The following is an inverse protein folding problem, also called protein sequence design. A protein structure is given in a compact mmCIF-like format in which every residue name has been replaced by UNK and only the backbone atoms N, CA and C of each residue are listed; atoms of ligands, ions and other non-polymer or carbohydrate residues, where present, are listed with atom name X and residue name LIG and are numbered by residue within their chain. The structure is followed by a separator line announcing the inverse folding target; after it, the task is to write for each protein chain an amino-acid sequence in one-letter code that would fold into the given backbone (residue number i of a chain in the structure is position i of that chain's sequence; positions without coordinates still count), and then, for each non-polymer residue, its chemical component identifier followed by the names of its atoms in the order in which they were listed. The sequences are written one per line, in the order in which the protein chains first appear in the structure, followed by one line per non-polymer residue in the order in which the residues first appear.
data_IF_705666629201
#
_entry.id   IF_705666629201
#
_cell.length_a   1.000
_cell.length_b   1.000
_cell.length_c   1.000
_cell.angle_alpha   90.00
_cell.angle_beta   90.00
_cell.angle_gamma   90.00
#
_symmetry.space_group_name_H-M   'P 1'
#
loop_
_entity.id
_entity.type
_entity.pdbx_description
1 polymer ?
#
# COMPACT_ATOMS: atom_id res chain seq x y z
N UNK A 1 0.88 -4.21 14.19
CA UNK A 1 0.41 -3.19 13.53
C UNK A 1 -0.21 -2.23 14.17
N UNK A 2 0.66 -0.72 13.99
CA UNK A 2 0.21 0.41 15.04
C UNK A 2 -1.35 0.97 14.25
N UNK A 3 -1.90 1.32 15.14
CA UNK A 3 -3.54 1.89 14.56
C UNK A 3 -3.21 3.26 13.91
N UNK A 4 -3.42 3.18 12.56
CA UNK A 4 -3.64 4.26 11.74
C UNK A 4 -4.12 5.24 12.17
N UNK A 5 -3.49 6.80 12.41
CA UNK A 5 -4.48 8.10 12.65
C UNK A 5 -5.15 8.67 12.19
N UNK A 6 -6.31 8.90 12.65
CA UNK A 6 -7.00 9.40 11.52
C UNK A 6 -6.52 10.70 10.31
N UNK A 7 -6.04 11.33 10.42
CA UNK A 7 -4.90 12.02 9.43
C UNK A 7 -4.34 11.25 8.58
N UNK A 8 -3.43 9.70 9.00
CA UNK A 8 -2.95 8.97 8.10
C UNK A 8 -4.04 8.24 7.13
N UNK A 9 -5.63 8.00 7.71
CA UNK A 9 -6.78 7.08 7.21
C UNK A 9 -7.21 8.41 6.34
N UNK A 10 -6.98 9.45 6.20
CA UNK A 10 -7.64 10.62 5.37
C UNK A 10 -6.78 10.82 4.39
N UNK A 11 -5.42 10.90 4.59
CA UNK A 11 -3.89 11.57 3.76
C UNK A 11 -4.06 10.09 2.50
N UNK A 12 -4.73 8.40 3.18
CA UNK A 12 -4.40 7.46 2.28
C UNK A 12 -5.37 7.73 1.14
N UNK A 13 -6.76 8.19 2.05
CA UNK A 13 -7.88 8.52 1.37
C UNK A 13 -7.78 9.13 -0.32
N UNK A 14 -7.47 10.45 0.25
CA UNK A 14 -7.21 11.20 -0.69
C UNK A 14 -6.33 11.06 -1.63
N UNK A 15 -4.98 10.40 -1.42
CA UNK A 15 -4.35 10.15 -2.43
C UNK A 15 -4.37 9.12 -3.19
N UNK A 16 -4.80 8.31 -2.84
CA UNK A 16 -5.04 6.91 -3.38
C UNK A 16 -6.49 6.71 -3.47
N UNK A 17 -7.42 7.17 -3.64
CA UNK A 17 -9.03 6.75 -3.80
C UNK A 17 -9.47 6.59 -4.99
N UNK A 18 -8.23 6.65 -5.97
CA UNK A 18 -8.85 6.42 -7.73
C UNK A 18 -7.81 5.12 -7.64
N UNK A 19 -7.13 4.86 -6.61
CA UNK A 19 -6.22 3.67 -7.38
C UNK A 19 -5.95 2.51 -7.12
N UNK A 20 -6.82 1.50 -8.61
CA UNK A 20 -7.23 0.52 -8.47
C UNK A 20 -5.97 -0.58 -8.37
N UNK A 21 -6.55 -1.37 -7.27
CA UNK A 21 -5.57 -2.66 -6.59
C UNK A 21 -6.32 -3.89 -7.52
N UNK A 22 -5.44 -4.85 -8.36
CA UNK A 22 -5.78 -6.05 -9.01
C UNK A 22 -5.51 -7.21 -7.92
N UNK A 23 -6.35 -8.05 -7.41
CA UNK A 23 -6.06 -9.20 -6.69
C UNK A 23 -5.44 -10.13 -7.15
N UNK A 24 -4.17 -10.07 -7.48
CA UNK A 24 -3.58 -11.29 -7.57
C UNK A 24 -3.30 -12.17 -6.54
N UNK A 25 -2.47 -13.39 -6.71
CA UNK A 25 -1.90 -14.06 -5.83
C UNK A 25 -0.84 -13.68 -5.00
N UNK A 26 -0.03 -12.31 -5.07
CA UNK A 26 0.43 -11.91 -4.11
C UNK A 26 0.12 -11.06 -3.21
N UNK A 27 -0.86 -9.94 -3.93
CA UNK A 27 -1.74 -9.15 -3.18
C UNK A 27 -2.66 -9.63 -2.19
N UNK A 28 -3.83 -10.71 -2.82
CA UNK A 28 -4.19 -11.55 -1.56
C UNK A 28 -3.52 -12.12 -0.37
N UNK A 29 -2.03 -12.76 -0.76
CA UNK A 29 -1.09 -13.29 -0.04
C UNK A 29 -0.87 -12.11 0.97
N UNK A 30 -0.67 -11.08 0.56
CA UNK A 30 0.07 -9.86 0.99
C UNK A 30 -0.98 -9.19 2.79
N UNK A 31 -1.98 -8.81 1.86
CA UNK A 31 -3.04 -8.53 2.39
C UNK A 31 -4.07 -9.55 3.52
N UNK A 32 -3.13 -10.78 3.50
CA UNK A 32 -4.29 -11.98 4.15
C UNK A 32 -5.75 -11.86 3.97
N UNK A 33 -6.00 -11.69 2.73
CA UNK A 33 -7.58 -11.91 2.02
C UNK A 33 -7.95 -13.28 2.32
N UNK A 34 -8.97 -13.84 3.03
CA UNK A 34 -9.66 -14.93 2.55
C UNK A 34 -10.63 -14.95 1.17
N UNK A 35 -10.52 -15.28 -0.05
CA UNK A 35 -11.00 -14.90 -1.17
C UNK A 35 -11.67 -15.58 -1.42
N UNK A 36 -12.02 -16.99 -0.49
CA UNK A 36 -13.35 -17.45 -0.08
C UNK A 36 -14.42 -17.25 0.39
N UNK A 37 -14.00 -16.29 1.09
CA UNK A 37 -15.32 -15.36 2.48
C UNK A 37 -15.53 -13.93 1.16
N UNK A 38 -15.30 -13.86 0.31
CA UNK A 38 -15.52 -12.45 -0.15
C UNK A 38 -17.33 -12.93 -0.72
N UNK A 39 -18.06 -12.06 -0.59
CA UNK A 39 -19.53 -12.44 -0.31
C UNK A 39 -20.06 -11.16 -1.25
N UNK A 40 -21.09 -11.06 -2.43
CA UNK A 40 -22.27 -10.25 -2.77
C UNK A 40 -23.39 -10.15 -1.88
N UNK A 41 -24.26 -9.57 -1.01
CA UNK A 41 -25.17 -9.78 -0.46
C UNK A 41 -26.57 -8.71 -1.07
N UNK A 42 -27.48 -9.39 -1.68
CA UNK A 42 -28.42 -8.23 -1.86
C UNK A 42 -30.12 -8.88 -2.43
N UNK A 43 -30.82 -8.27 -1.61
CA UNK A 43 -32.27 -9.05 -1.03
C UNK A 43 -32.16 -9.57 -0.17
N UNK A 44 -31.34 -9.65 0.74
CA UNK A 44 -31.74 -10.74 1.83
C UNK A 44 -30.81 -12.02 1.16
N UNK A 45 -30.30 -12.30 0.10
CA UNK A 45 -29.63 -13.20 0.07
C UNK A 45 -28.15 -12.66 -0.34
N UNK A 46 -27.02 -13.89 0.21
CA UNK A 46 -25.80 -14.16 0.16
C UNK A 46 -25.27 -14.87 -1.34
N UNK A 47 -24.29 -14.32 -1.77
CA UNK A 47 -23.22 -15.53 -2.91
C UNK A 47 -22.22 -14.88 -2.50
N UNK A 48 -21.23 -16.32 -2.90
CA UNK A 48 -19.44 -16.01 -3.26
C UNK A 48 -19.92 -15.33 -4.67
N UNK A 49 -18.49 -14.42 -4.93
CA UNK A 49 -18.10 -13.88 -5.42
C UNK A 49 -16.52 -13.55 -5.87
N UNK A 50 -15.83 -13.74 -6.88
CA UNK A 50 -14.46 -13.49 -7.18
C UNK A 50 -14.13 -11.84 -7.17
N UNK A 51 -13.45 -11.28 -6.02
CA UNK A 51 -13.36 -10.08 -5.77
C UNK A 51 -12.04 -10.18 -7.70
N UNK A 52 -12.15 -9.08 -8.63
CA UNK A 52 -10.84 -8.89 -9.09
C UNK A 52 -10.23 -7.82 -8.84
N UNK A 53 -10.57 -6.77 -8.62
CA UNK A 53 -9.87 -5.92 -8.80
C UNK A 53 -10.85 -4.47 -7.26
N UNK A 54 -10.71 -3.40 -6.86
CA UNK A 54 -10.87 -2.61 -5.90
C UNK A 54 -9.91 -1.16 -5.85
N UNK A 55 -10.34 -0.08 -5.58
CA UNK A 55 -10.12 1.01 -4.91
C UNK A 55 -10.73 1.98 -4.04
N UNK A 56 -10.59 2.56 -3.29
CA UNK A 56 -11.50 3.19 -2.70
C UNK A 56 -12.89 3.69 -3.00
N UNK A 57 -13.07 4.24 -4.10
CA UNK A 57 -14.41 4.19 -4.76
C UNK A 57 -15.18 3.09 -5.35
N UNK A 58 -14.78 1.91 -5.26
CA UNK A 58 -15.48 0.94 -6.27
C UNK A 58 -15.03 -0.51 -6.34
N UNK A 59 -15.61 -1.62 -6.54
CA UNK A 59 -14.42 -2.63 -6.59
C UNK A 59 -15.61 -3.37 -7.88
N UNK A 60 -14.59 -4.69 -8.87
CA UNK A 60 -14.98 -5.04 -10.02
C UNK A 60 -15.12 -6.43 -9.12
N UNK A 61 -16.37 -7.28 -9.25
CA UNK A 61 -16.41 -8.69 -9.00
C UNK A 61 -16.86 -9.64 -9.94
N UNK A 62 -16.36 -10.96 -10.12
CA UNK A 62 -16.92 -11.69 -10.73
C UNK A 62 -17.68 -12.86 -10.72
N UNK A 63 -18.84 -12.88 -11.60
CA UNK A 63 -19.94 -13.94 -10.93
C UNK A 63 -20.35 -14.83 -12.24
N UNK A 64 -20.61 -15.58 -11.59
CA UNK A 64 -21.00 -16.87 -12.98
C UNK A 64 -22.61 -16.11 -13.85
N UNK A 65 -22.71 -16.36 -14.73
CA UNK A 65 -24.33 -15.37 -15.69
C UNK A 65 -25.16 -16.60 -15.65
N UNK A 66 -24.97 -17.78 -14.78
CA UNK A 66 -26.48 -18.52 -14.84
C UNK A 66 -26.87 -18.63 -13.14
N UNK A 67 -25.83 -17.83 -12.41
CA UNK A 67 -25.81 -17.98 -11.21
C UNK A 67 -27.22 -17.22 -10.63
N UNK A 68 -27.45 -17.46 -9.12
CA UNK A 68 -28.58 -16.19 -8.47
C UNK A 68 -27.97 -14.93 -8.35
N UNK A 69 -26.38 -14.90 -7.97
CA UNK A 69 -25.94 -13.27 -7.91
C UNK A 69 -25.73 -12.38 -9.44
N UNK A 70 -26.08 -13.19 -10.33
CA UNK A 70 -26.06 -12.71 -11.35
C UNK A 70 -27.74 -11.93 -11.66
N UNK A 71 -28.54 -12.81 -11.57
CA UNK A 71 -29.58 -12.63 -11.82
C UNK A 71 -30.28 -11.29 -10.38
N UNK A 72 -29.62 -11.45 -9.73
CA UNK A 72 -29.91 -10.58 -8.40
C UNK A 72 -29.01 -9.37 -8.59
N UNK A 73 -27.91 -9.23 -8.93
CA UNK A 73 -27.32 -7.90 -9.42
C UNK A 73 -28.32 -7.29 -10.62
N UNK A 74 -28.37 -8.08 -11.37
CA UNK A 74 -29.12 -7.67 -13.10
C UNK A 74 -30.51 -7.04 -13.03
N UNK A 75 -31.55 -7.66 -11.92
CA UNK A 75 -32.80 -7.20 -11.76
C UNK A 75 -32.91 -5.84 -11.26
N UNK A 76 -32.15 -5.14 -9.71
CA UNK A 76 -31.95 -4.65 -9.20
C UNK A 76 -30.86 -3.93 -8.84
N UNK A 77 -30.17 -2.86 -9.40
CA UNK A 77 -29.58 -2.00 -9.56
C UNK A 77 -28.95 -1.30 -7.92
N UNK A 78 -29.93 -1.87 -6.70
CA UNK A 78 -30.12 -1.00 -5.89
C UNK A 78 -28.85 -1.26 -4.64
N UNK A 79 -29.53 -1.02 -3.39
CA UNK A 79 -28.32 -1.57 -2.69
C UNK A 79 -28.13 -2.63 -2.14
N UNK A 80 -26.23 -2.71 -2.78
CA UNK A 80 -25.89 -4.19 -2.52
C UNK A 80 -24.61 -4.36 -1.80
N UNK A 81 -24.31 -5.32 -0.45
CA UNK A 81 -23.28 -4.73 0.64
C UNK A 81 -22.20 -6.18 -0.07
N UNK A 82 -20.96 -5.67 -0.22
CA UNK A 82 -20.06 -6.37 -0.51
C UNK A 82 -18.90 -6.51 0.33
N UNK A 83 -18.89 -7.98 1.05
CA UNK A 83 -18.22 -8.27 2.18
C UNK A 83 -16.53 -8.99 1.71
N UNK A 84 -15.92 -8.06 2.88
CA UNK A 84 -14.49 -8.42 2.68
C UNK A 84 -13.88 -9.44 4.02
N UNK A 85 -13.02 -10.07 3.54
CA UNK A 85 -12.64 -11.18 4.97
C UNK A 85 -11.02 -10.91 5.19
N UNK A 86 -10.25 -10.34 6.01
CA UNK A 86 -9.31 -10.18 5.92
C UNK A 86 -8.84 -11.23 7.25
N UNK A 87 -7.70 -11.74 7.38
CA UNK A 87 -7.09 -12.24 8.35
C UNK A 87 -6.33 -11.58 9.14
N UNK A 88 -6.64 -11.54 10.59
CA UNK A 88 -5.68 -10.31 11.26
C UNK A 88 -4.21 -11.34 12.04
N UNK A 89 -3.17 -10.79 11.98
CA UNK A 89 -2.13 -11.45 12.76
C UNK A 89 -2.57 -12.78 14.23
N UNK A 90 -3.48 -12.48 14.70
CA UNK A 90 -3.94 -12.86 15.63
C UNK A 90 -4.69 -14.33 15.33
N UNK A 91 -4.54 -14.15 13.87
CA UNK A 91 -5.44 -15.27 13.01
C UNK A 91 -6.81 -14.77 13.27
N UNK A 92 -7.42 -14.41 13.91
CA UNK A 92 -8.89 -13.73 13.89
C UNK A 92 -9.16 -13.40 12.57
N UNK A 93 -10.53 -13.64 11.72
CA UNK A 93 -11.66 -12.72 10.46
C UNK A 93 -12.02 -11.69 10.81
N UNK A 94 -11.33 -10.52 10.28
CA UNK A 94 -11.55 -9.20 10.39
C UNK A 94 -12.88 -9.28 9.03
N UNK A 95 -13.86 -9.07 9.29
CA UNK A 95 -14.74 -9.13 8.13
C UNK A 95 -15.23 -7.46 8.06
N UNK A 96 -15.48 -7.15 6.49
CA UNK A 96 -15.53 -5.53 6.27
C UNK A 96 -16.69 -5.58 5.87
N UNK A 97 -17.96 -5.25 5.79
CA UNK A 97 -19.28 -4.58 4.95
C UNK A 97 -19.12 -3.00 3.67
N UNK A 98 -19.10 -3.17 2.83
CA UNK A 98 -19.28 -1.83 2.23
C UNK A 98 -20.59 -1.79 1.03
N UNK A 99 -21.15 -0.69 1.73
CA UNK A 99 -22.38 -0.49 0.43
C UNK A 99 -21.89 0.17 -0.68
N UNK A 100 -22.98 -0.62 -1.38
CA UNK A 100 -22.28 -0.32 -2.46
C UNK A 100 -23.64 -0.86 -3.90
N UNK A 101 -23.82 -0.24 -5.28
CA UNK A 101 -24.41 -0.27 -6.06
C UNK A 101 -24.23 -0.87 -7.07
N UNK A 102 -24.54 -1.66 -8.06
CA UNK A 102 -24.28 -1.74 -9.54
C UNK A 102 -24.09 -0.61 -10.72
N UNK A 103 -23.05 -0.49 -11.28
CA UNK A 103 -22.92 0.70 -12.03
C UNK A 103 -22.46 0.14 -13.17
N UNK A 104 -21.75 -0.86 -13.76
CA UNK A 104 -21.42 -1.49 -14.87
C UNK A 104 -21.57 -3.06 -14.78
N UNK A 105 -21.70 -4.17 -15.72
CA UNK A 105 -21.69 -5.28 -16.14
C UNK A 105 -21.58 -5.37 -17.58
N UNK A 106 -20.53 -6.50 -17.36
CA UNK A 106 -19.49 -6.65 -18.92
C UNK A 106 -19.49 -7.53 -19.27
N UNK A 107 -19.07 -8.83 -19.70
CA UNK A 107 -19.41 -10.03 -20.00
C UNK A 107 -16.89 -9.75 -19.78
N UNK A 108 -17.04 -11.05 -19.17
CA UNK A 108 -15.42 -11.31 -18.46
C UNK A 108 -14.26 -12.03 -19.56
N UNK A 109 -13.41 -11.59 -20.40
CA UNK A 109 -12.25 -12.38 -21.03
C UNK A 109 -13.36 -12.82 -21.86
N UNK A 110 -14.25 -11.79 -22.86
CA UNK A 110 -15.08 -12.56 -24.08
C UNK A 110 -16.01 -14.18 -23.56
N UNK A 111 -16.38 -14.37 -22.36
CA UNK A 111 -16.75 -15.42 -21.59
C UNK A 111 -18.05 -15.32 -21.22
N UNK A 112 -19.03 -16.40 -22.11
CA UNK A 112 -20.54 -16.16 -22.34
C UNK A 112 -21.16 -16.75 -21.24
N UNK A 113 -20.37 -17.22 -19.65
CA UNK A 113 -20.70 -18.04 -18.75
C UNK A 113 -20.08 -16.85 -17.33
N UNK A 114 -19.31 -16.03 -17.47
CA UNK A 114 -18.84 -15.05 -16.72
C UNK A 114 -18.89 -13.56 -17.19
N UNK A 115 -19.28 -12.79 -16.09
CA UNK A 115 -19.79 -11.31 -15.77
C UNK A 115 -18.62 -10.66 -15.06
N UNK A 116 -17.91 -9.88 -15.52
CA UNK A 116 -17.34 -9.01 -14.13
C UNK A 116 -18.53 -7.70 -13.99
N UNK A 117 -18.88 -7.41 -12.72
CA UNK A 117 -19.61 -6.18 -12.41
C UNK A 117 -18.60 -5.50 -11.59
N UNK A 118 -19.44 -4.05 -11.71
CA UNK A 118 -18.39 -2.93 -10.83
C UNK A 118 -19.88 -2.58 -10.12
N UNK A 119 -19.61 -2.29 -8.56
CA UNK A 119 -19.80 -1.53 -7.60
C UNK A 119 -19.23 -0.66 -7.19
N UNK A 120 -20.15 0.84 -7.29
CA UNK A 120 -19.83 1.77 -7.01
C UNK A 120 -19.90 1.55 -5.18
N UNK A 121 -19.19 2.31 -4.59
CA UNK A 121 -19.35 2.33 -3.07
C UNK A 121 -20.54 3.43 -2.64
N UNK A 122 -21.43 3.63 -2.01
CA UNK A 122 -22.07 4.11 -1.98
C UNK A 122 -21.98 5.35 -1.07
N UNK A 123 -20.68 5.30 -0.22
CA UNK A 123 -20.37 5.92 0.96
C UNK A 123 -17.92 5.72 1.10
N UNK A 124 -17.62 6.32 1.80
CA UNK A 124 -16.88 6.13 2.47
C UNK A 124 -16.73 5.12 3.26
N UNK A 125 -15.55 3.96 2.16
CA UNK A 125 -15.12 2.53 2.67
C UNK A 125 -14.74 3.00 4.95
N UNK A 126 -14.82 1.72 5.19
CA UNK A 126 -14.35 1.68 6.79
C UNK A 126 -13.08 1.45 6.97
N UNK A 127 -12.46 2.50 7.77
CA UNK A 127 -11.33 3.03 8.00
C UNK A 127 -10.39 1.78 8.11
N UNK A 128 -10.94 0.72 8.82
CA UNK A 128 -9.81 -0.67 8.69
C UNK A 128 -9.36 -0.73 7.25
N UNK A 129 -10.44 -0.66 5.87
CA UNK A 129 -10.25 -1.14 4.71
C UNK A 129 -9.20 -0.33 4.36
N UNK A 130 -9.73 1.40 4.38
CA UNK A 130 -8.61 2.22 4.49
C UNK A 130 -7.09 2.00 4.35
N UNK A 131 -7.04 2.03 5.74
CA UNK A 131 -5.86 1.02 6.35
C UNK A 131 -5.27 -0.17 5.64
N UNK A 132 -5.85 -0.88 6.01
CA UNK A 132 -5.26 -2.46 4.84
C UNK A 132 -4.81 -1.96 3.58
N UNK A 133 -5.47 -1.14 2.52
CA UNK A 133 -4.97 -1.26 1.26
C UNK A 133 -4.31 0.56 1.52
N UNK A 134 -4.54 1.29 2.38
CA UNK A 134 -3.29 2.53 2.13
C UNK A 134 -2.28 2.02 2.45
N UNK A 135 -2.11 1.11 3.56
CA UNK A 135 -0.53 0.65 3.69
C UNK A 135 -0.19 0.15 2.35
N UNK A 136 -0.54 -0.88 1.52
CA UNK A 136 -0.31 -1.85 0.59
C UNK A 136 0.40 -0.74 -0.98
N UNK A 137 -0.92 0.84 -0.94
CA UNK A 137 -0.60 0.99 -2.29
C UNK A 137 0.43 2.12 -1.41
N UNK A 138 0.99 2.75 -0.17
CA UNK A 138 2.46 3.54 0.18
C UNK A 138 3.27 3.00 -0.02
N UNK A 139 3.46 1.34 0.74
CA UNK A 139 4.55 0.55 -0.05
C UNK A 139 4.71 -0.09 -1.02
N UNK A 140 3.78 0.13 -2.10
CA UNK A 140 4.24 -0.06 -3.47
C UNK A 140 4.30 0.83 -4.14
N UNK A 141 4.01 2.43 -3.66
CA UNK A 141 4.37 3.85 -4.28
C UNK A 141 6.04 3.93 -3.72
N UNK A 142 6.38 3.64 -2.11
CA UNK A 142 7.64 3.85 -2.23
C UNK A 142 8.50 2.56 -2.34
N UNK A 143 8.61 1.52 -2.72
CA UNK A 143 8.85 0.22 -3.62
C UNK A 143 9.62 0.98 -5.12
N UNK A 144 8.51 1.92 -6.00
CA UNK A 144 8.69 2.56 -6.69
C UNK A 144 9.82 3.63 -6.69
N UNK A 145 9.27 3.99 -5.73
CA UNK A 145 10.26 5.54 -5.66
C UNK A 145 12.13 5.55 -5.51
N UNK A 146 11.69 4.26 -5.04
CA UNK A 146 13.28 3.30 -4.36
C UNK A 146 13.68 2.79 -5.76
N UNK A 147 14.52 3.23 -6.86
CA UNK A 147 14.98 2.57 -7.94
C UNK A 147 16.04 2.08 -7.95
N UNK A 148 16.59 1.97 -6.83
CA UNK A 148 18.06 1.64 -6.53
C UNK A 148 17.76 0.98 -5.38
N UNK A 149 18.86 -0.50 -4.99
CA UNK A 149 18.90 -0.72 -4.07
C UNK A 149 19.55 0.00 -3.12
N UNK A 150 19.34 -0.25 -1.50
CA UNK A 150 19.78 0.35 -0.33
C UNK A 150 20.68 -0.66 0.41
N UNK A 151 22.12 -0.16 0.48
CA UNK A 151 23.10 -0.52 1.08
C UNK A 151 22.56 -0.13 3.01
N UNK A 152 22.44 -1.69 3.56
CA UNK A 152 22.27 -1.15 5.32
C UNK A 152 23.73 -0.79 5.30
N UNK A 153 24.20 -0.50 6.45
CA UNK A 153 25.58 0.05 7.22
C UNK A 153 25.12 -0.80 8.06
N UNK A 154 26.41 -1.19 8.40
CA UNK A 154 26.50 -2.58 9.34
C UNK A 154 28.49 -3.27 9.20
N UNK A 155 28.56 -4.09 10.15
CA UNK A 155 30.27 -4.90 9.77
C UNK A 155 30.71 -4.95 8.59
N UNK A 156 29.73 -5.41 7.60
CA UNK A 156 30.29 -6.65 6.46
C UNK A 156 30.38 -5.11 5.07
N UNK A 157 29.01 -4.66 5.62
CA UNK A 157 29.14 -3.40 3.99
C UNK A 157 29.84 -2.53 4.42
N UNK A 158 30.40 -2.21 5.61
CA UNK A 158 31.40 -0.96 6.10
C UNK A 158 32.96 -1.49 5.33
N UNK A 159 33.72 -2.42 5.37
CA UNK A 159 34.04 -3.49 4.71
C UNK A 159 34.20 -3.55 3.25
N UNK A 160 33.22 -3.97 3.26
CA UNK A 160 33.09 -3.80 1.25
C UNK A 160 33.28 -2.43 0.96
N UNK A 161 32.62 -1.86 1.20
CA UNK A 161 32.48 -0.24 0.94
C UNK A 161 34.07 0.58 0.82
N UNK A 162 34.98 0.14 1.87
CA UNK A 162 36.12 0.73 2.26
C UNK A 162 35.60 1.87 3.27
N UNK A 163 34.25 1.54 3.79
CA UNK A 163 33.97 2.71 4.85
C UNK A 163 34.39 2.89 6.13
N UNK A 164 35.19 4.23 6.70
CA UNK A 164 35.93 3.93 7.14
C UNK A 164 35.25 3.89 9.00
N UNK A 165 34.04 4.52 8.75
CA UNK A 165 33.26 4.30 9.72
C UNK A 165 31.91 5.27 9.51
N UNK A 166 30.20 4.71 10.57
CA UNK A 166 29.11 5.58 10.39
C UNK A 166 28.87 6.44 11.26
N UNK A 167 29.45 6.73 11.71
CA UNK A 167 29.98 8.04 12.35
C UNK A 167 30.25 9.12 11.63
N UNK A 168 29.45 10.48 11.05
CA UNK A 168 29.82 11.00 10.31
C UNK A 168 29.44 12.93 10.51
N UNK A 169 29.88 13.60 9.40
CA UNK A 169 29.10 14.88 9.41
C UNK A 169 28.43 15.39 8.55
N UNK A 170 27.09 15.68 8.83
CA UNK A 170 26.63 16.66 7.55
C UNK A 170 25.95 18.00 8.24
N UNK A 171 26.17 18.65 6.83
CA UNK A 171 26.12 19.74 7.15
C UNK A 171 24.67 20.67 6.13
N UNK A 172 23.75 21.16 7.16
CA UNK A 172 22.29 21.78 6.90
C UNK A 172 22.96 23.08 7.27
N UNK A 173 22.64 23.76 5.95
CA UNK A 173 22.83 25.10 5.78
C UNK A 173 23.90 25.59 6.55
N UNK A 174 24.87 24.82 5.82
CA UNK A 174 26.76 25.00 6.39
C UNK A 174 26.93 25.20 7.87
N UNK A 175 26.04 24.54 8.76
CA UNK A 175 25.75 23.90 10.03
C UNK A 175 26.11 22.74 10.20
N UNK A 176 27.36 22.33 10.87
CA UNK A 176 27.78 21.10 10.66
C UNK A 176 27.29 20.23 11.92
N UNK A 177 26.77 19.06 11.79
CA UNK A 177 26.12 18.09 12.51
C UNK A 177 26.47 16.74 12.77
N UNK A 178 27.16 15.59 13.54
CA UNK A 178 26.88 14.91 13.87
C UNK A 178 25.94 13.72 13.86
N UNK A 179 26.08 13.28 13.02
CA UNK A 179 24.96 12.11 12.55
C UNK A 179 25.85 10.82 12.08
N UNK A 180 24.73 9.43 12.46
CA UNK A 180 25.05 8.09 12.31
C UNK A 180 24.70 7.49 10.88
N UNK A 181 25.22 7.59 9.66
CA UNK A 181 24.83 6.51 8.78
C UNK A 181 23.97 5.30 9.06
N UNK A 182 23.06 4.84 8.01
CA UNK A 182 22.17 3.98 8.22
C UNK A 182 22.14 2.98 6.98
N UNK A 183 22.15 3.57 6.06
CA UNK A 183 22.02 3.33 4.78
C UNK A 183 22.35 4.26 3.73
N UNK A 184 22.99 3.46 2.15
CA UNK A 184 22.91 4.30 1.57
C UNK A 184 22.79 3.97 0.13
N UNK A 185 22.16 4.56 -0.85
CA UNK A 185 21.96 4.39 -2.15
C UNK A 185 23.02 5.32 -3.63
N UNK A 186 22.74 4.86 -4.71
CA UNK A 186 22.89 6.22 -5.64
C UNK A 186 22.52 7.68 -5.67
N UNK A 187 20.98 7.42 -5.00
CA UNK A 187 20.23 8.95 -4.69
C UNK A 187 20.01 9.50 -3.19
N UNK A 188 20.71 9.20 -2.95
CA UNK A 188 20.70 9.56 -1.26
C UNK A 188 21.16 8.41 -0.24
N UNK A 189 21.06 8.82 0.98
CA UNK A 189 21.43 8.51 2.55
C UNK A 189 20.17 8.27 3.34
N UNK A 190 19.91 7.74 4.10
CA UNK A 190 19.72 7.66 5.82
C UNK A 190 20.11 7.97 6.17
N UNK A 191 20.24 8.81 7.39
CA UNK A 191 20.82 9.42 8.22
C UNK A 191 20.39 9.35 9.86
N UNK A 192 20.76 9.28 10.69
CA UNK A 192 20.07 9.48 12.14
C UNK A 192 20.86 10.49 12.74
N UNK A 193 20.02 11.71 12.97
CA UNK A 193 20.80 12.81 13.82
C UNK A 193 19.55 13.29 15.06
N UNK A 194 20.11 14.16 15.59
CA UNK A 194 19.46 15.11 16.47
C UNK A 194 19.17 16.22 16.00
N UNK A 195 17.59 16.68 16.49
CA UNK A 195 17.19 17.97 15.95
C UNK A 195 15.81 18.04 15.67
N UNK A 196 15.12 19.08 15.66
CA UNK A 196 13.36 19.25 15.66
C UNK A 196 13.79 19.63 13.95
N UNK A 197 12.48 18.74 13.56
CA UNK A 197 12.54 18.42 12.12
C UNK A 197 12.25 19.56 11.55
N UNK A 198 11.62 20.57 11.96
CA UNK A 198 11.14 21.76 11.27
C UNK A 198 12.52 22.77 10.75
N UNK A 199 13.41 22.35 11.25
CA UNK A 199 14.93 22.98 10.74
C UNK A 199 16.16 22.31 9.87
N UNK A 200 15.83 20.72 9.77
CA UNK A 200 16.44 19.91 9.16
C UNK A 200 15.60 19.78 7.67
N UNK A 201 13.94 19.40 7.69
CA UNK A 201 13.11 19.18 6.46
C UNK A 201 13.26 19.87 5.44
N UNK A 202 13.36 19.64 3.77
CA UNK A 202 13.58 20.19 2.72
C UNK A 202 14.92 21.84 2.76
N UNK A 203 15.88 21.07 3.70
CA UNK A 203 16.47 22.09 3.51
C UNK A 203 17.89 21.21 2.39
N UNK A 204 18.48 22.24 1.90
CA UNK A 204 20.08 21.76 1.22
C UNK A 204 21.04 21.06 2.30
N UNK A 205 21.52 20.21 2.04
CA UNK A 205 22.44 19.26 2.89
C UNK A 205 23.58 18.96 2.03
N UNK A 206 24.78 18.62 2.64
CA UNK A 206 25.98 17.86 2.62
C UNK A 206 26.55 16.84 3.51
N UNK A 207 26.67 15.73 2.90
CA UNK A 207 26.89 14.76 3.97
C UNK A 207 28.39 14.20 3.81
N UNK A 208 29.30 14.34 4.44
CA UNK A 208 30.57 13.99 4.48
C UNK A 208 30.72 11.86 4.59
N UNK A 209 31.36 11.73 3.53
CA UNK A 209 31.75 10.37 3.91
C UNK A 209 33.33 9.84 3.73
N UNK A 210 33.57 9.33 4.51
CA UNK A 210 35.07 8.87 4.62
C UNK A 210 35.41 7.49 4.38
N UNK A 211 36.37 7.19 2.99
CA UNK A 211 36.92 5.85 2.60
C UNK A 211 38.11 5.45 3.01
N UNK A 212 38.41 4.40 3.24
CA UNK A 212 39.77 3.82 3.50
C UNK A 212 40.60 3.76 2.01
N UNK A 213 40.18 3.01 1.28
CA UNK A 213 41.26 2.94 -0.34
C UNK A 213 40.09 2.92 -1.14
N UNK A 214 40.54 4.04 -2.04
CA UNK A 214 41.13 5.23 -1.98
C UNK A 214 40.90 5.95 -0.62
N UNK A 215 41.69 6.52 -0.15
CA UNK A 215 41.68 7.30 1.14
C UNK A 215 40.85 9.19 0.17
N UNK A 216 39.59 8.61 -0.25
CA UNK A 216 38.59 9.71 -0.62
C UNK A 216 37.75 10.56 0.02
N UNK A 217 37.28 11.73 0.37
CA UNK A 217 36.40 12.47 1.01
C UNK A 217 35.35 12.93 -0.32
N UNK A 218 33.99 12.06 0.15
CA UNK A 218 32.96 12.15 -1.05
C UNK A 218 31.82 13.25 0.14
N UNK A 219 31.35 14.15 -0.89
CA UNK A 219 30.17 15.33 -0.18
C UNK A 219 29.14 14.75 -1.07
N UNK A 220 27.99 14.54 -1.05
CA UNK A 220 26.75 14.09 -1.33
C UNK A 220 25.97 15.19 -0.92
#
# INVERSE_FOLDING_TARGET
MGIATSQQLSRYYDLYRDTEITFSKEIVKTLNLDPRQVYVKCEGNQWPCIINSTSFLQARIIVGTKGGAYKALTKNSNAVNLRFCFMQSNKQPLFLYISSRVTNITEYMHSSDLSIITLTYSQRPPDDFIEILGTLLEANANAIRRKEERILINADSKRKLNLLKEETIIQIQNVPRHCILRDISFSGAKVILMGLAQFLVNKETLLKLEFDEPSETILL
#
